data_IF_651915416078
#
_entry.id   IF_651915416078
#
_cell.length_a   1.000
_cell.length_b   1.000
_cell.length_c   1.000
_cell.angle_alpha   90.00
_cell.angle_beta   90.00
_cell.angle_gamma   90.00
#
_symmetry.space_group_name_H-M   'P 1'
#
loop_
_entity.id
_entity.type
_entity.pdbx_description
1 polymer ?
#
# COMPACT_ATOMS: atom_id res chain seq x y z
N UNK A 1 -19.89 -25.93 -13.37
CA UNK A 1 -19.39 -25.18 -14.23
C UNK A 1 -17.72 -24.57 -13.51
N UNK A 2 -17.02 -25.31 -14.19
CA UNK A 2 -15.40 -25.08 -13.83
C UNK A 2 -14.76 -23.62 -14.40
N UNK A 3 -14.97 -22.60 -13.50
CA UNK A 3 -14.64 -21.58 -14.09
C UNK A 3 -13.29 -21.33 -14.87
N UNK A 4 -13.25 -21.36 -16.33
CA UNK A 4 -12.20 -20.77 -16.97
C UNK A 4 -11.73 -19.85 -16.17
N UNK A 5 -10.29 -19.85 -15.52
CA UNK A 5 -9.37 -18.83 -15.60
C UNK A 5 -8.20 -18.66 -16.85
N UNK A 6 -8.39 -17.66 -17.55
CA UNK A 6 -7.79 -17.56 -18.62
C UNK A 6 -7.80 -16.12 -18.46
N UNK A 7 -6.10 -15.18 -18.73
CA UNK A 7 -4.98 -15.82 -18.96
C UNK A 7 -4.11 -14.91 -18.09
N UNK A 8 -2.82 -15.03 -17.80
CA UNK A 8 -2.18 -14.42 -17.36
C UNK A 8 -1.94 -12.87 -16.32
N UNK A 9 -3.22 -13.14 -15.26
CA UNK A 9 -3.76 -11.67 -14.59
C UNK A 9 -2.01 -12.05 -13.43
N UNK A 10 -1.28 -10.85 -13.67
CA UNK A 10 -0.45 -10.09 -12.75
C UNK A 10 -0.89 -9.93 -11.11
N UNK A 11 -1.10 -10.55 -10.69
CA UNK A 11 -1.93 -9.74 -9.19
C UNK A 11 -1.05 -9.16 -8.36
N UNK A 12 -1.45 -8.15 -8.33
CA UNK A 12 -0.75 -6.77 -7.83
C UNK A 12 -1.63 -6.80 -6.34
N UNK A 13 -1.35 -6.57 -5.22
CA UNK A 13 -1.27 -6.19 -3.88
C UNK A 13 -1.08 -4.77 -2.95
N UNK A 14 -1.80 -4.02 -2.66
CA UNK A 14 -1.21 -2.75 -1.73
C UNK A 14 -1.30 -3.48 -0.37
N UNK A 15 -0.15 -3.33 0.46
CA UNK A 15 0.54 -4.02 1.93
C UNK A 15 0.49 -2.70 2.61
N UNK A 16 -0.21 -2.68 3.75
CA UNK A 16 0.03 -1.44 4.99
C UNK A 16 0.49 -2.34 6.04
N UNK A 17 1.56 -1.37 6.78
CA UNK A 17 1.63 -2.13 7.73
C UNK A 17 1.84 -0.88 9.04
N UNK A 18 1.59 -1.20 10.12
CA UNK A 18 1.33 0.02 11.53
C UNK A 18 3.04 0.21 11.58
N UNK A 19 3.41 1.14 11.74
CA UNK A 19 4.38 2.14 12.18
C UNK A 19 4.45 2.64 13.48
N UNK A 20 5.58 2.82 14.26
CA UNK A 20 5.79 3.54 15.15
C UNK A 20 6.51 5.11 14.89
N UNK A 21 5.35 6.08 15.57
CA UNK A 21 6.16 7.47 14.89
C UNK A 21 7.39 7.59 15.39
N UNK A 22 7.97 7.21 16.57
CA UNK A 22 9.68 7.00 16.75
C UNK A 22 10.63 6.38 15.42
N UNK A 23 10.20 5.55 14.45
CA UNK A 23 10.83 5.17 13.59
C UNK A 23 11.33 6.30 12.43
N UNK A 24 10.52 7.02 11.77
CA UNK A 24 10.45 7.76 10.76
C UNK A 24 9.02 9.25 11.09
N UNK A 25 9.84 9.69 10.47
CA UNK A 25 8.79 11.50 9.54
C UNK A 25 7.85 10.62 8.80
N UNK A 26 6.35 11.14 8.34
CA UNK A 26 5.65 10.79 7.21
C UNK A 26 5.95 11.50 6.75
N UNK A 27 6.24 11.17 5.24
CA UNK A 27 5.90 11.61 4.16
C UNK A 27 5.11 12.18 3.24
N UNK A 28 3.47 11.62 3.50
CA UNK A 28 2.15 12.01 3.18
C UNK A 28 1.54 12.24 3.92
N UNK A 29 0.11 12.61 4.12
CA UNK A 29 -0.13 13.20 5.20
C UNK A 29 -2.25 12.99 4.09
N UNK A 30 -2.93 11.84 4.92
CA UNK A 30 -3.73 11.67 3.90
C UNK A 30 -5.04 12.23 4.57
N UNK A 31 -5.08 13.30 5.42
CA UNK A 31 -5.90 14.03 5.57
C UNK A 31 -6.38 15.57 4.86
N UNK A 32 -5.22 15.91 4.49
CA UNK A 32 -5.55 17.88 3.47
C UNK A 32 -5.92 17.98 2.41
N UNK A 33 -5.35 17.14 1.40
CA UNK A 33 -5.48 17.45 0.30
C UNK A 33 -5.06 16.36 -0.64
N UNK A 34 -5.21 14.88 -0.36
CA UNK A 34 -4.68 13.74 -0.95
C UNK A 34 -5.93 13.53 -2.04
N UNK A 35 -5.74 12.52 -3.55
CA UNK A 35 -6.63 12.35 -4.15
C UNK A 35 -7.37 11.23 -3.37
N UNK A 36 -8.35 10.75 -4.05
CA UNK A 36 -9.79 10.02 -3.81
C UNK A 36 -9.35 8.60 -3.96
N UNK A 37 -7.68 8.05 -3.47
CA UNK A 37 -7.74 6.64 -3.80
C UNK A 37 -7.99 5.72 -2.33
N UNK A 38 -8.99 5.68 -2.57
CA UNK A 38 -10.02 5.00 -1.82
C UNK A 38 -9.67 3.70 -0.84
N UNK A 39 -9.07 3.27 -1.89
CA UNK A 39 -8.22 1.86 -1.25
C UNK A 39 -7.34 1.91 -0.99
N UNK A 40 -5.89 2.99 -0.39
CA UNK A 40 -5.41 3.50 0.14
C UNK A 40 -5.83 4.14 1.64
N UNK A 41 -6.62 4.52 1.52
CA UNK A 41 -7.43 5.06 3.08
C UNK A 41 -8.09 3.60 3.61
N UNK A 42 -8.80 2.88 2.83
CA UNK A 42 -9.37 1.44 3.53
C UNK A 42 -8.11 0.61 3.99
N UNK A 43 -6.87 0.68 3.47
CA UNK A 43 -6.22 -0.39 3.47
C UNK A 43 -4.95 0.52 4.96
N UNK A 44 -5.25 2.05 4.63
CA UNK A 44 -4.83 2.30 6.29
C UNK A 44 -5.92 2.55 7.04
N UNK A 45 -6.86 2.60 6.96
CA UNK A 45 -8.00 2.62 8.29
C UNK A 45 -7.97 0.89 8.87
N UNK A 46 -7.61 -0.29 8.12
CA UNK A 46 -7.85 -1.53 8.63
C UNK A 46 -6.70 -1.51 9.38
N UNK A 47 -5.31 -1.15 8.81
CA UNK A 47 -4.14 -1.16 9.44
C UNK A 47 -4.14 -0.82 10.87
N UNK A 48 -4.57 0.45 11.01
CA UNK A 48 -5.11 0.83 12.27
C UNK A 48 -5.91 -0.04 13.33
N UNK A 49 -7.01 -0.45 12.77
CA UNK A 49 -8.08 -0.96 13.14
C UNK A 49 -7.78 -2.33 13.85
N UNK A 50 -6.76 -3.11 13.09
CA UNK A 50 -6.28 -4.15 13.30
C UNK A 50 -4.81 -4.08 14.40
N UNK A 51 -3.92 -3.49 14.42
CA UNK A 51 -2.55 -2.85 14.45
C UNK A 51 -2.04 -4.13 14.03
N UNK A 52 -1.91 -4.12 12.79
CA UNK A 52 -1.26 -5.19 11.65
C UNK A 52 -1.06 -5.25 10.34
N UNK A 53 -0.38 -6.22 9.61
CA UNK A 53 -0.13 -6.71 8.74
C UNK A 53 -1.16 -6.47 7.79
N UNK A 54 -1.71 -5.19 6.78
CA UNK A 54 -3.19 -5.84 6.17
C UNK A 54 -2.48 -5.48 4.33
N UNK A 55 -3.29 -6.63 3.46
CA UNK A 55 -2.79 -6.82 2.24
C UNK A 55 -4.11 -7.09 1.45
N UNK A 56 -4.64 -6.07 0.53
CA UNK A 56 -5.50 -6.12 -0.49
C UNK A 56 -5.38 -6.44 -2.08
N UNK A 57 -6.25 -7.03 -2.69
CA UNK A 57 -5.76 -7.00 -3.95
C UNK A 57 -5.68 -5.92 -4.39
N UNK A 58 -5.37 -5.29 -6.19
CA UNK A 58 -5.23 -4.07 -6.43
C UNK A 58 -5.20 -4.53 -7.83
N UNK A 59 -6.22 -3.75 -8.55
CA UNK A 59 -5.70 -3.66 -9.80
C UNK A 59 -4.77 -2.80 -11.03
N UNK A 60 -4.19 -2.97 -11.76
CA UNK A 60 -3.42 -2.04 -12.40
C UNK A 60 -3.17 -0.96 -12.49
N UNK A 61 -4.93 -0.15 -13.01
CA UNK A 61 -4.75 0.67 -12.77
C UNK A 61 -4.69 1.36 -11.13
N UNK A 62 -5.05 1.09 -9.95
CA UNK A 62 -4.68 1.68 -8.90
C UNK A 62 -2.94 1.62 -8.10
N UNK A 63 -2.49 0.44 -9.13
CA UNK A 63 -1.15 0.42 -9.01
C UNK A 63 -0.16 1.89 -9.37
N UNK A 64 -0.80 2.32 -10.33
CA UNK A 64 -0.60 3.27 -11.21
C UNK A 64 -0.84 4.14 -10.56
N UNK A 65 -2.06 4.54 -10.17
CA UNK A 65 -2.28 5.46 -9.07
C UNK A 65 -1.06 5.30 -7.87
N UNK A 66 -0.75 4.65 -6.80
CA UNK A 66 -0.23 4.23 -5.85
C UNK A 66 1.44 5.46 -6.24
N UNK A 67 1.68 4.56 -7.64
CA UNK A 67 3.18 5.15 -7.81
C UNK A 67 3.15 6.65 -8.41
N UNK A 68 1.59 7.15 -9.30
CA UNK A 68 1.56 8.48 -8.74
C UNK A 68 1.10 9.27 -7.40
N UNK A 69 1.02 8.93 -6.35
CA UNK A 69 0.66 9.50 -5.21
C UNK A 69 1.87 9.79 -4.74
N UNK A 70 2.52 8.26 -4.91
CA UNK A 70 4.50 8.17 -4.16
C UNK A 70 4.87 9.12 -4.73
N UNK A 71 5.13 9.36 -6.19
CA UNK A 71 6.14 10.30 -7.30
C UNK A 71 6.43 11.52 -5.99
N UNK A 72 8.12 11.22 -6.46
CA UNK A 72 8.82 11.77 -5.59
C UNK A 72 9.21 11.61 -3.73
N UNK A 73 8.21 11.00 -3.50
CA UNK A 73 8.43 10.50 -2.04
C UNK A 73 9.49 9.66 -2.09
N UNK A 74 10.51 9.61 -0.85
CA UNK A 74 11.30 8.45 -1.12
C UNK A 74 10.81 7.60 -0.18
N UNK A 75 11.38 6.25 -1.02
CA UNK A 75 10.90 5.10 -0.70
C UNK A 75 12.17 4.17 0.88
N UNK A 76 11.87 4.21 1.50
CA UNK A 76 12.43 3.25 2.29
C UNK A 76 12.77 2.06 2.75
N UNK A 77 13.83 1.23 2.11
CA UNK A 77 14.27 0.02 1.63
C UNK A 77 15.31 -0.55 3.48
N UNK A 78 15.91 -0.11 4.31
CA UNK A 78 16.19 -0.53 5.41
C UNK A 78 15.43 0.05 6.34
N UNK A 79 14.25 0.33 6.73
CA UNK A 79 13.55 0.29 7.53
C UNK A 79 13.32 -0.86 8.05
N UNK A 80 12.81 -0.72 9.86
CA UNK A 80 12.24 -2.09 10.05
C UNK A 80 10.55 -2.08 9.54
N UNK A 81 10.21 -1.89 8.70
CA UNK A 81 9.15 -2.14 7.97
C UNK A 81 9.06 -0.57 6.56
N UNK A 82 9.90 -1.40 5.79
CA UNK A 82 9.77 -0.93 3.72
C UNK A 82 8.95 -0.56 3.60
N UNK A 83 8.72 0.54 3.02
CA UNK A 83 7.80 1.38 2.05
C UNK A 83 7.67 2.75 2.01
N UNK A 84 6.73 3.37 1.55
CA UNK A 84 6.47 5.00 1.89
C UNK A 84 5.35 5.49 2.86
N UNK A 85 6.02 6.03 3.88
CA UNK A 85 5.83 6.75 4.91
C UNK A 85 4.23 7.40 4.89
N UNK A 86 3.61 7.50 5.29
CA UNK A 86 2.53 7.75 5.28
C UNK A 86 1.25 8.05 7.01
N UNK A 87 0.60 9.50 6.83
CA UNK A 87 0.28 9.61 8.41
C UNK A 87 -1.40 10.00 7.70
N UNK A 88 -2.19 9.19 8.81
CA UNK A 88 -3.42 8.81 8.74
C UNK A 88 -4.01 9.13 10.32
N UNK A 89 -5.04 9.76 10.72
CA UNK A 89 -5.74 9.99 11.59
C UNK A 89 -4.67 9.82 13.32
N UNK A 90 -3.25 11.01 12.95
CA UNK A 90 -2.02 11.00 14.00
C UNK A 90 -1.45 9.76 13.93
N UNK A 91 -1.70 8.71 13.24
CA UNK A 91 -0.72 7.38 13.16
C UNK A 91 0.01 7.25 11.78
N UNK A 92 1.04 7.10 11.91
CA UNK A 92 2.23 6.71 10.73
C UNK A 92 1.98 4.73 10.05
N UNK A 93 1.37 4.81 8.92
CA UNK A 93 1.63 3.62 8.15
C UNK A 93 2.66 3.82 7.33
N UNK A 94 2.92 2.43 6.93
CA UNK A 94 4.19 2.24 5.68
C UNK A 94 3.35 1.50 4.91
N UNK A 95 3.76 1.72 3.82
CA UNK A 95 2.71 1.27 2.51
C UNK A 95 3.89 0.80 1.58
N UNK A 96 3.19 -0.03 0.68
CA UNK A 96 4.21 -0.31 -0.60
C UNK A 96 2.77 -1.49 -1.46
N UNK A 97 3.59 -1.73 -2.71
CA UNK A 97 2.80 -2.54 -3.55
C UNK A 97 3.68 -3.57 -4.13
N UNK A 98 3.26 -5.10 -3.78
CA UNK A 98 3.73 -6.10 -4.49
C UNK A 98 3.27 -6.89 -5.45
N UNK A 99 3.62 -6.83 -6.87
CA UNK A 99 3.08 -7.55 -7.58
C UNK A 99 3.67 -9.15 -7.56
N UNK A 100 3.00 -10.25 -7.69
CA UNK A 100 3.33 -11.35 -7.48
C UNK A 100 3.48 -11.73 -9.09
N UNK A 101 5.00 -12.17 -9.66
CA UNK A 101 4.61 -12.65 -11.18
C UNK A 101 4.38 -14.48 -10.82
N UNK A 102 3.48 -14.78 -11.03
CA UNK A 102 3.49 -16.38 -11.29
C UNK A 102 4.67 -16.94 -12.26
N UNK A 103 5.61 -17.39 -11.03
CA UNK A 103 6.44 -17.92 -11.98
C UNK A 103 6.35 -19.25 -12.65
N UNK A 104 6.05 -19.08 -13.66
CA UNK A 104 6.09 -20.29 -14.97
C UNK A 104 7.83 -21.20 -14.51
N UNK A 105 7.59 -22.20 -13.65
CA UNK A 105 8.28 -23.08 -13.45
C UNK A 105 8.04 -23.95 -14.67
#
# INVERSE_FOLDING_TARGET
MTNERNENDELSFLIGMPVSDEEKEPVLSIEDDAPDFTVLHDVAQEVIETEGTVSVGIDEEEVDQFDELTTGVEYYEDASQPGYYMEFEDEVVSLHTETEVEATG
#
